data_IF_372609545036
#
_entry.id   IF_372609545036
#
_cell.length_a   1.000
_cell.length_b   1.000
_cell.length_c   1.000
_cell.angle_alpha   90.00
_cell.angle_beta   90.00
_cell.angle_gamma   90.00
#
_symmetry.space_group_name_H-M   'P 1'
#
loop_
_entity.id
_entity.type
_entity.pdbx_description
1 polymer ?
#
# COMPACT_ATOMS: atom_id res chain seq x y z
N UNK A 1 34.56 52.90 13.21
CA UNK A 1 34.01 52.44 13.83
C UNK A 1 32.65 52.09 13.13
N UNK A 2 32.86 50.59 12.43
CA UNK A 2 32.07 49.70 11.77
C UNK A 2 32.60 48.56 11.64
N UNK A 3 33.24 47.94 13.05
CA UNK A 3 33.68 46.89 13.34
C UNK A 3 32.44 46.43 14.25
N UNK A 4 31.52 46.64 15.10
CA UNK A 4 30.92 46.59 16.51
C UNK A 4 29.15 45.46 16.08
N UNK A 5 29.27 46.31 15.22
CA UNK A 5 27.60 45.72 14.50
C UNK A 5 27.75 44.30 13.55
N UNK A 6 28.31 43.80 13.22
CA UNK A 6 28.59 42.12 12.48
C UNK A 6 28.83 41.34 13.14
N UNK A 7 29.06 41.26 14.73
CA UNK A 7 29.30 40.11 16.05
C UNK A 7 27.63 39.79 16.43
N UNK A 8 26.64 40.79 16.27
CA UNK A 8 25.66 40.82 16.87
C UNK A 8 24.48 40.12 16.16
N UNK A 9 24.77 40.49 14.88
CA UNK A 9 23.53 39.49 13.98
C UNK A 9 24.25 37.78 13.72
N UNK A 10 25.09 37.38 14.11
CA UNK A 10 25.85 35.73 13.93
C UNK A 10 25.15 35.06 15.41
N UNK A 11 24.86 36.23 16.50
CA UNK A 11 24.36 35.49 17.95
C UNK A 11 23.14 35.29 17.61
N UNK A 12 21.70 35.40 16.79
CA UNK A 12 20.50 35.29 16.66
C UNK A 12 20.10 34.15 15.75
N UNK A 13 21.29 33.63 14.71
CA UNK A 13 20.75 32.81 13.98
C UNK A 13 20.81 31.88 14.36
N UNK A 14 21.92 31.21 15.10
CA UNK A 14 22.25 29.79 15.53
C UNK A 14 21.42 29.54 16.77
N UNK A 15 20.61 30.49 17.42
CA UNK A 15 19.95 29.91 18.34
C UNK A 15 18.70 29.90 17.54
N UNK A 16 18.22 30.25 16.33
CA UNK A 16 16.63 30.13 15.59
C UNK A 16 17.32 28.52 14.98
N UNK A 17 17.73 28.20 14.79
CA UNK A 17 18.38 26.89 13.97
C UNK A 17 17.91 25.56 15.18
N UNK A 18 18.72 25.84 16.32
CA UNK A 18 19.00 25.01 17.23
C UNK A 18 17.17 24.70 17.73
N UNK A 19 16.08 25.21 17.62
CA UNK A 19 14.46 25.76 18.12
C UNK A 19 13.93 24.56 16.87
N UNK A 20 14.49 24.62 16.09
CA UNK A 20 13.63 24.20 14.77
C UNK A 20 14.14 22.45 14.49
N UNK A 21 15.32 22.63 15.18
CA UNK A 21 15.95 20.67 14.59
C UNK A 21 14.71 19.53 16.18
N UNK A 22 15.23 20.39 16.93
CA UNK A 22 14.30 19.88 18.12
C UNK A 22 12.68 19.64 18.06
N UNK A 23 12.03 20.38 17.45
CA UNK A 23 11.02 20.14 17.38
C UNK A 23 10.16 19.12 16.04
N UNK A 24 11.07 18.83 15.33
CA UNK A 24 11.06 17.75 14.52
C UNK A 24 11.17 16.45 14.63
N UNK A 25 12.70 16.57 15.62
CA UNK A 25 12.88 15.21 16.32
C UNK A 25 11.64 14.76 17.66
N UNK A 26 11.07 15.75 18.44
CA UNK A 26 9.68 15.36 19.24
C UNK A 26 8.85 14.98 18.42
N UNK A 27 8.01 15.71 17.51
CA UNK A 27 7.43 14.59 16.08
C UNK A 27 7.25 13.85 15.79
N UNK A 28 8.62 13.64 15.56
CA UNK A 28 9.03 12.10 15.24
C UNK A 28 9.07 10.87 16.12
N UNK A 29 9.27 11.21 16.89
CA UNK A 29 9.31 10.36 18.44
C UNK A 29 7.74 10.49 19.13
N UNK A 30 6.78 11.02 18.75
CA UNK A 30 5.36 11.22 18.88
C UNK A 30 4.80 10.30 18.05
N UNK A 31 5.50 9.26 16.73
CA UNK A 31 4.81 8.51 16.07
C UNK A 31 5.73 6.97 16.02
N UNK A 32 6.13 6.90 17.39
CA UNK A 32 7.10 6.07 17.15
C UNK A 32 5.86 4.95 18.11
N UNK A 33 6.40 3.81 17.61
CA UNK A 33 5.10 2.37 18.28
C UNK A 33 6.34 2.49 19.89
N UNK A 34 5.37 2.18 20.44
CA UNK A 34 5.93 1.85 21.87
C UNK A 34 5.77 0.27 22.14
N UNK A 35 6.37 0.06 23.06
CA UNK A 35 6.03 -1.25 23.47
C UNK A 35 4.42 -1.72 24.38
N UNK A 36 3.97 -0.74 25.15
CA UNK A 36 2.71 -0.54 25.48
C UNK A 36 1.65 -0.97 24.68
N UNK A 37 1.39 -0.26 23.30
CA UNK A 37 1.17 -0.35 22.38
C UNK A 37 0.90 -1.49 21.40
N UNK A 38 2.14 -1.92 21.42
CA UNK A 38 2.64 -3.23 20.46
C UNK A 38 1.95 -4.30 21.38
N UNK A 39 2.06 -4.05 22.61
CA UNK A 39 1.71 -5.21 23.32
C UNK A 39 0.81 -5.32 23.43
N UNK A 40 -0.67 -4.38 23.60
CA UNK A 40 -2.62 -4.03 23.41
C UNK A 40 -2.57 -4.54 21.69
N UNK A 41 -1.88 -4.24 20.76
CA UNK A 41 -2.70 -4.52 19.45
C UNK A 41 -2.53 -6.45 19.64
N UNK A 42 -1.08 -6.61 20.06
CA UNK A 42 -0.73 -8.05 20.34
C UNK A 42 -2.11 -9.12 21.05
N UNK A 43 -2.31 -8.33 22.24
CA UNK A 43 -3.59 -8.85 22.85
C UNK A 43 -4.72 -8.62 21.84
N UNK A 44 -4.83 -7.86 21.38
CA UNK A 44 -6.25 -7.29 20.50
C UNK A 44 -6.62 -9.01 19.42
N UNK A 45 -5.16 -9.00 18.67
CA UNK A 45 -5.14 -10.30 17.85
C UNK A 45 -5.57 -11.48 18.21
N UNK A 46 -4.95 -11.71 19.61
CA UNK A 46 -5.48 -13.08 20.30
C UNK A 46 -6.54 -13.59 20.30
N UNK A 47 -7.30 -12.19 21.07
CA UNK A 47 -8.68 -11.70 21.35
C UNK A 47 -9.41 -12.10 19.89
N UNK A 48 -9.38 -11.88 18.79
CA UNK A 48 -10.30 -12.30 17.66
C UNK A 48 -10.07 -13.67 17.65
N UNK A 49 -8.97 -14.15 17.71
CA UNK A 49 -9.04 -15.73 17.35
C UNK A 49 -9.55 -16.24 18.73
N UNK A 50 -9.20 -16.46 19.78
CA UNK A 50 -10.20 -16.75 21.05
C UNK A 50 -11.57 -16.77 20.91
N UNK A 51 -11.86 -15.91 20.62
CA UNK A 51 -13.44 -15.06 20.65
C UNK A 51 -13.85 -16.14 19.38
N UNK A 52 -13.17 -17.06 18.10
CA UNK A 52 -13.48 -17.61 17.06
C UNK A 52 -13.61 -16.72 16.02
N UNK A 53 -13.96 -15.53 16.08
CA UNK A 53 -14.13 -14.24 14.94
C UNK A 53 -13.41 -14.92 13.84
N UNK A 54 -12.22 -15.30 13.65
CA UNK A 54 -11.13 -15.15 12.69
C UNK A 54 -10.31 -16.51 13.00
N UNK A 55 -9.75 -17.28 11.82
CA UNK A 55 -9.01 -18.56 12.30
C UNK A 55 -7.40 -18.84 12.97
N UNK A 56 -7.34 -17.81 11.58
CA UNK A 56 -5.79 -17.38 12.15
C UNK A 56 -5.64 -16.07 12.30
N UNK A 57 -4.38 -15.57 12.61
CA UNK A 57 -3.72 -14.46 11.75
C UNK A 57 -2.35 -14.20 12.29
N UNK A 58 -1.50 -13.70 11.38
CA UNK A 58 -0.52 -13.52 11.52
C UNK A 58 -0.08 -11.47 11.55
N UNK A 59 0.55 -11.42 12.27
CA UNK A 59 0.78 -9.62 12.23
C UNK A 59 2.47 -9.48 11.68
N UNK A 60 2.77 -8.55 11.01
CA UNK A 60 4.03 -7.76 11.01
C UNK A 60 4.41 -6.49 10.96
N UNK A 61 4.81 -5.89 11.90
CA UNK A 61 5.07 -4.38 12.41
C UNK A 61 6.39 -3.56 12.40
N UNK A 62 6.57 -3.06 10.92
CA UNK A 62 7.56 -2.11 10.84
C UNK A 62 7.56 -1.25 11.21
N UNK A 63 9.06 -0.77 11.67
CA UNK A 63 9.58 0.81 12.18
C UNK A 63 10.46 1.44 11.81
N UNK A 64 10.84 2.23 10.87
CA UNK A 64 12.23 2.71 10.67
C UNK A 64 12.75 1.51 9.61
N UNK A 65 12.53 0.78 9.16
CA UNK A 65 13.25 -0.22 8.52
C UNK A 65 14.07 -1.39 9.42
N UNK A 66 13.14 -1.77 10.38
CA UNK A 66 13.38 -2.63 11.38
C UNK A 66 11.88 -3.45 11.83
N UNK A 67 11.53 -4.84 12.24
CA UNK A 67 10.64 -5.81 12.33
C UNK A 67 10.81 -5.43 14.10
N UNK A 68 9.46 -4.64 14.53
CA UNK A 68 9.58 -4.21 16.51
C UNK A 68 8.41 -5.24 16.86
N UNK A 69 7.51 -5.95 15.89
CA UNK A 69 6.92 -7.01 15.93
C UNK A 69 6.47 -7.72 14.80
N UNK A 70 6.17 -8.82 15.83
CA UNK A 70 6.33 -10.05 14.69
C UNK A 70 5.34 -11.44 15.21
N UNK A 71 4.23 -11.76 15.36
CA UNK A 71 3.33 -12.97 15.45
C UNK A 71 2.22 -13.78 15.29
N UNK A 72 1.95 -14.79 15.20
CA UNK A 72 1.22 -15.38 14.64
C UNK A 72 0.60 -16.21 15.69
N UNK A 73 -1.30 -15.84 15.73
CA UNK A 73 -2.10 -16.20 16.60
C UNK A 73 -3.16 -17.39 15.52
N UNK A 74 -3.50 -18.53 16.22
CA UNK A 74 -4.69 -19.65 15.94
C UNK A 74 -4.17 -20.93 14.79
N UNK A 75 -5.20 -20.87 13.85
CA UNK A 75 -4.37 -21.91 13.27
C UNK A 75 -4.41 -21.33 12.10
N UNK A 76 -3.24 -22.06 10.51
CA UNK A 76 -3.40 -22.20 9.61
C UNK A 76 -4.00 -23.58 8.78
N UNK A 77 -4.83 -24.09 9.52
CA UNK A 77 -5.85 -25.22 9.58
C UNK A 77 -6.50 -25.84 10.96
N UNK A 78 -8.38 -24.79 11.07
CA UNK A 78 -8.65 -25.46 11.91
C UNK A 78 -9.29 -26.61 11.99
N UNK A 79 -9.28 -27.39 11.85
CA UNK A 79 -9.97 -28.53 11.59
C UNK A 79 -9.24 -29.64 12.12
N UNK A 80 -8.20 -29.70 11.31
CA UNK A 80 -6.78 -30.45 11.92
C UNK A 80 -6.13 -29.58 12.87
N UNK A 81 -6.22 -28.34 13.55
CA UNK A 81 -5.44 -27.89 14.48
C UNK A 81 -3.81 -27.65 14.62
N UNK A 82 -4.08 -27.93 13.01
CA UNK A 82 -2.71 -27.45 12.86
C UNK A 82 -2.43 -26.09 12.71
N UNK A 83 -1.15 -25.21 13.90
CA UNK A 83 -1.10 -24.49 14.19
C UNK A 83 -0.68 -23.36 12.99
N UNK A 84 -0.84 -21.85 12.92
CA UNK A 84 -0.21 -20.92 12.12
C UNK A 84 1.38 -21.03 12.53
N UNK A 85 1.97 -20.66 11.53
CA UNK A 85 3.46 -20.72 11.88
C UNK A 85 4.51 -19.62 11.03
N UNK A 86 5.82 -19.28 11.61
CA UNK A 86 6.12 -17.99 10.66
C UNK A 86 6.17 -18.60 9.58
N UNK A 87 6.53 -19.84 8.90
CA UNK A 87 6.66 -20.04 7.09
C UNK A 87 5.48 -20.38 6.31
N UNK A 88 4.38 -20.19 7.31
CA UNK A 88 2.93 -20.85 6.87
C UNK A 88 2.53 -19.75 5.55
N UNK A 89 2.03 -20.94 4.50
CA UNK A 89 1.66 -19.61 3.15
C UNK A 89 0.20 -19.39 3.27
N UNK A 90 0.15 -18.16 2.82
CA UNK A 90 -1.11 -17.44 1.99
C UNK A 90 -1.72 -17.16 1.32
N UNK A 91 -2.84 -17.31 0.96
CA UNK A 91 -3.00 -17.35 -0.27
C UNK A 91 -3.94 -15.56 -0.48
N UNK A 92 -2.80 -15.23 -0.60
CA UNK A 92 -3.03 -13.24 -0.80
C UNK A 92 -3.86 -12.57 -1.69
N UNK A 93 -4.67 -13.42 -2.04
CA UNK A 93 -6.23 -12.62 -3.26
C UNK A 93 -5.77 -11.99 -3.71
N UNK A 94 -6.15 -10.14 -3.71
CA UNK A 94 -6.18 -8.94 -4.79
C UNK A 94 -4.68 -8.57 -4.35
N UNK A 95 -3.82 -8.71 -3.14
CA UNK A 95 -2.44 -8.28 -2.84
C UNK A 95 -1.68 -8.89 -4.14
N UNK A 96 -1.67 -10.04 -4.43
CA UNK A 96 -1.23 -10.47 -5.83
C UNK A 96 -0.99 -9.11 -7.03
N UNK A 97 -2.23 -8.46 -7.42
CA UNK A 97 -1.69 -7.11 -8.11
C UNK A 97 -0.62 -6.36 -7.90
N UNK A 98 -0.01 -6.44 -6.90
CA UNK A 98 1.02 -5.37 -6.40
C UNK A 98 2.16 -5.80 -7.09
N UNK A 99 1.94 -7.54 -6.47
CA UNK A 99 3.25 -8.31 -7.15
C UNK A 99 3.57 -8.48 -8.65
N UNK A 100 2.55 -8.45 -9.74
CA UNK A 100 2.20 -8.29 -10.88
C UNK A 100 2.13 -6.92 -11.48
N UNK A 101 1.87 -6.01 -10.81
CA UNK A 101 2.27 -4.45 -10.91
C UNK A 101 3.31 -4.30 -10.70
N UNK A 102 4.04 -4.33 -10.32
CA UNK A 102 5.82 -4.49 -9.28
C UNK A 102 6.65 -5.25 -11.25
N UNK A 103 6.03 -6.61 -11.28
CA UNK A 103 6.58 -7.06 -12.38
C UNK A 103 6.45 -6.56 -13.75
N UNK A 104 5.02 -5.83 -13.94
CA UNK A 104 5.18 -5.37 -15.26
C UNK A 104 6.04 -3.78 -15.23
N UNK A 105 6.29 -3.07 -14.27
CA UNK A 105 7.10 -1.93 -14.10
C UNK A 105 8.36 -2.13 -14.87
N UNK A 106 8.56 -3.29 -13.56
CA UNK A 106 10.27 -3.64 -14.38
C UNK A 106 10.44 -4.01 -16.55
N UNK A 107 9.09 -4.33 -16.92
CA UNK A 107 9.22 -4.31 -18.31
C UNK A 107 8.92 -2.78 -19.00
N UNK A 108 8.68 -1.82 -17.95
CA UNK A 108 7.86 -0.19 -18.38
C UNK A 108 9.82 0.36 -18.42
N UNK A 109 10.63 0.17 -17.34
CA UNK A 109 11.99 0.54 -17.01
C UNK A 109 12.68 -0.32 -18.07
N UNK A 110 12.45 -1.06 -18.88
CA UNK A 110 13.16 -1.95 -19.77
C UNK A 110 12.82 -1.44 -21.01
N UNK A 111 11.64 -0.04 -21.21
CA UNK A 111 11.15 0.43 -22.34
C UNK A 111 10.20 -0.11 -23.68
N UNK A 112 9.87 -1.63 -22.98
CA UNK A 112 9.48 -2.59 -23.50
C UNK A 112 7.72 -2.45 -23.72
N UNK A 113 7.61 -1.47 -23.32
CA UNK A 113 5.95 -0.62 -23.65
C UNK A 113 6.13 1.16 -22.41
N UNK A 114 4.90 1.58 -23.14
CA UNK A 114 4.43 3.02 -22.33
C UNK A 114 3.10 2.68 -21.99
N UNK A 115 3.38 3.32 -20.59
CA UNK A 115 2.05 3.27 -19.81
C UNK A 115 0.64 4.02 -20.65
N UNK A 116 0.56 4.90 -21.50
CA UNK A 116 -0.17 5.27 -21.98
C UNK A 116 -0.25 5.07 -23.72
N UNK A 117 0.02 3.81 -24.18
CA UNK A 117 -0.22 2.84 -24.61
C UNK A 117 -1.59 2.02 -24.76
N UNK A 118 -2.41 1.71 -25.83
CA UNK A 118 -3.73 1.09 -25.30
C UNK A 118 -3.36 -0.53 -25.25
N UNK A 119 -3.84 -1.26 -24.28
CA UNK A 119 -4.18 -2.34 -24.07
C UNK A 119 -4.05 -3.14 -25.32
N UNK A 120 -4.98 -2.98 -25.88
CA UNK A 120 -5.17 -3.61 -27.07
C UNK A 120 -4.08 -4.09 -28.06
N UNK A 121 -2.79 -3.07 -28.13
CA UNK A 121 -1.95 -3.64 -28.92
C UNK A 121 -1.36 -5.21 -28.58
N UNK A 122 -1.95 -5.15 -27.17
CA UNK A 122 -1.24 -6.50 -26.56
C UNK A 122 -2.16 -7.34 -26.30
N UNK A 123 -3.10 -7.29 -26.29
CA UNK A 123 -4.45 -7.97 -25.88
C UNK A 123 -5.16 -7.66 -26.79
N UNK A 124 -5.66 -8.08 -28.04
CA UNK A 124 -6.61 -8.06 -29.39
C UNK A 124 -7.91 -7.63 -28.68
N UNK A 125 -8.38 -8.87 -27.89
CA UNK A 125 -9.57 -8.85 -27.39
C UNK A 125 -10.58 -7.57 -27.52
N UNK A 126 -9.15 -6.63 -26.37
CA UNK A 126 -9.37 -5.44 -25.45
C UNK A 126 -9.31 -4.03 -26.68
N UNK A 127 -9.27 -4.53 -28.13
CA UNK A 127 -9.39 -3.30 -29.24
C UNK A 127 -10.75 -2.65 -29.49
N UNK A 128 -11.97 -3.73 -29.38
CA UNK A 128 -13.23 -2.78 -29.70
C UNK A 128 -13.99 -2.71 -28.30
N UNK A 129 -13.73 -2.55 -27.26
CA UNK A 129 -14.90 -2.63 -26.02
C UNK A 129 -15.56 -1.55 -26.36
N UNK A 130 -16.80 -2.31 -25.82
CA UNK A 130 -18.16 -1.46 -25.73
C UNK A 130 -18.59 -0.96 -23.85
N UNK A 131 -18.92 -0.12 -23.77
CA UNK A 131 -19.74 0.57 -22.72
C UNK A 131 -21.18 0.53 -22.47
N UNK A 132 -21.65 0.28 -21.52
CA UNK A 132 -23.09 -0.11 -21.35
C UNK A 132 -23.42 1.21 -20.81
N UNK A 133 -24.39 1.95 -21.45
CA UNK A 133 -25.12 3.43 -21.05
C UNK A 133 -26.42 3.06 -20.90
N UNK A 134 -26.97 1.98 -20.63
CA UNK A 134 -28.37 2.11 -20.23
C UNK A 134 -28.87 0.38 -20.28
N UNK A 135 -30.09 0.37 -19.60
CA UNK A 135 -30.71 -0.99 -20.06
C UNK A 135 -30.92 -1.17 -20.78
N UNK A 136 -31.13 -2.74 -21.44
CA UNK A 136 -31.61 -2.95 -22.31
C UNK A 136 -33.08 -3.83 -22.73
N UNK A 137 -33.69 -4.19 -23.69
CA UNK A 137 -34.58 -5.22 -23.24
C UNK A 137 -33.57 -6.71 -23.20
N UNK A 138 -34.74 -7.36 -22.56
CA UNK A 138 -34.04 -8.84 -22.17
C UNK A 138 -32.67 -8.78 -20.98
N UNK A 139 -32.84 -8.02 -20.18
CA UNK A 139 -31.78 -7.88 -19.31
C UNK A 139 -30.13 -7.60 -20.04
N UNK A 140 -30.09 -7.47 -21.22
CA UNK A 140 -28.75 -7.19 -22.24
C UNK A 140 -28.66 -5.70 -21.90
N UNK A 141 -27.70 -5.22 -21.80
CA UNK A 141 -27.63 -3.60 -21.56
C UNK A 141 -27.42 -3.26 -23.10
N UNK A 142 -27.86 -1.37 -23.24
CA UNK A 142 -27.24 -1.00 -24.73
C UNK A 142 -26.13 -0.68 -24.46
N UNK A 143 -25.24 -0.85 -25.46
CA UNK A 143 -23.71 -0.73 -25.23
C UNK A 143 -23.78 0.57 -26.60
N UNK A 144 -22.22 1.22 -26.41
CA UNK A 144 -22.06 2.59 -27.56
C UNK A 144 -20.57 2.01 -27.07
N UNK A 145 -19.55 2.56 -28.42
CA UNK A 145 -17.78 2.51 -28.51
C UNK A 145 -17.67 2.87 -27.38
N UNK A 146 -16.59 2.28 -26.59
CA UNK A 146 -15.30 3.08 -25.72
C UNK A 146 -14.72 4.59 -26.21
N UNK A 147 -15.32 6.13 -25.88
CA UNK A 147 -14.53 7.17 -26.09
C UNK A 147 -13.63 6.71 -26.58
N UNK A 148 -12.30 6.34 -25.69
CA UNK A 148 -11.00 6.12 -26.25
C UNK A 148 -10.75 4.81 -26.14
N UNK A 149 -9.28 4.42 -26.84
CA UNK A 149 -9.15 2.84 -26.48
C UNK A 149 -8.41 2.70 -24.91
N UNK A 150 -9.11 1.83 -24.03
CA UNK A 150 -8.01 1.50 -22.58
C UNK A 150 -6.44 1.92 -22.74
N UNK A 151 -6.08 2.04 -22.19
CA UNK A 151 -4.38 2.31 -21.94
C UNK A 151 -4.15 1.39 -20.44
N UNK A 152 -2.56 1.14 -20.54
CA UNK A 152 -2.27 0.24 -19.36
C UNK A 152 -2.37 0.82 -18.22
N UNK A 153 -2.02 1.76 -18.54
CA UNK A 153 -1.98 2.89 -17.04
C UNK A 153 -3.69 3.09 -16.56
N UNK A 154 -4.57 3.20 -17.32
CA UNK A 154 -6.06 2.33 -16.83
C UNK A 154 -5.92 1.29 -15.99
N UNK A 155 -5.66 0.68 -16.71
CA UNK A 155 -6.03 -0.98 -16.43
C UNK A 155 -4.93 -1.01 -15.09
N UNK A 156 -3.58 -0.46 -15.02
CA UNK A 156 -2.98 -0.43 -13.37
C UNK A 156 -3.75 -0.05 -12.59
N UNK A 157 -4.65 1.47 -12.57
CA UNK A 157 -4.79 1.83 -11.62
C UNK A 157 -6.06 1.48 -11.77
N UNK A 158 -6.58 0.91 -11.52
CA UNK A 158 -8.33 0.28 -12.20
C UNK A 158 -9.48 1.38 -12.85
N UNK A 159 -8.98 2.20 -13.57
CA UNK A 159 -10.06 3.03 -14.00
C UNK A 159 -10.18 2.51 -15.15
N UNK A 160 -9.96 1.92 -16.24
CA UNK A 160 -10.37 1.52 -17.21
C UNK A 160 -11.77 1.01 -17.86
N UNK A 161 -12.80 0.68 -16.57
CA UNK A 161 -14.02 0.81 -16.46
C UNK A 161 -14.67 -0.72 -16.73
N UNK A 162 -13.44 -1.60 -15.82
CA UNK A 162 -13.95 -2.86 -16.17
C UNK A 162 -14.80 -3.52 -14.83
#
# INVERSE_FOLDING_TARGET
>A
MIRSSMRKLLGSAVLLAAGFSGSLYAEQAAHTFTQPRLDAFAAAMAQEVEQGRIGGIATLVYQNGEVVQRAEYGYADREQQRPLEPDSLYKIFSLTKLVTGTALLTLFDEGRFELDEPVGKYIPELQNLQVAVADGPEGMPKTEPAAHPVTIRELMTHTGGF
#
